data_IF_955066744942
#
_entry.id   IF_955066744942
#
_cell.length_a   1.000
_cell.length_b   1.000
_cell.length_c   1.000
_cell.angle_alpha   90.00
_cell.angle_beta   90.00
_cell.angle_gamma   90.00
#
_symmetry.space_group_name_H-M   'P 1'
#
loop_
_entity.id
_entity.type
_entity.pdbx_description
1 polymer ?
#
# COMPACT_ATOMS: atom_id res chain seq x y z
N UNK A 1 14.00 5.42 5.09
CA UNK A 1 14.21 4.16 4.72
C UNK A 1 13.33 3.25 5.04
N UNK A 2 13.43 2.37 4.11
CA UNK A 2 11.55 1.68 3.87
C UNK A 2 12.05 0.03 4.42
N UNK A 3 10.58 -0.43 5.44
CA UNK A 3 10.96 -1.49 6.12
C UNK A 3 9.95 -2.41 6.00
N UNK A 4 9.86 -3.40 5.25
CA UNK A 4 8.60 -4.33 4.93
C UNK A 4 8.80 -5.82 5.57
N UNK A 5 7.81 -6.59 6.07
CA UNK A 5 7.84 -7.46 6.09
C UNK A 5 6.20 -8.49 6.02
N UNK A 6 6.14 -10.09 5.61
CA UNK A 6 4.84 -10.53 5.42
C UNK A 6 4.62 -11.64 6.85
N UNK A 7 4.44 -11.65 7.93
CA UNK A 7 4.11 -11.88 9.46
C UNK A 7 2.96 -12.98 9.39
N UNK A 8 2.19 -12.75 8.31
CA UNK A 8 0.97 -13.56 7.81
C UNK A 8 1.18 -13.42 6.61
N UNK A 9 0.20 -14.88 5.84
CA UNK A 9 0.23 -15.29 4.59
C UNK A 9 -0.99 -14.63 4.34
N UNK A 10 -0.91 -13.47 2.92
CA UNK A 10 -2.25 -12.72 2.56
C UNK A 10 -1.60 -11.11 3.44
N UNK A 11 -0.98 -11.01 4.00
CA UNK A 11 -0.34 -9.58 4.72
C UNK A 11 0.67 -9.20 4.32
N UNK A 12 0.90 -7.89 4.08
CA UNK A 12 2.41 -7.09 3.94
C UNK A 12 2.27 -6.10 4.75
N UNK A 13 3.05 -5.82 5.92
CA UNK A 13 3.66 -4.56 6.34
C UNK A 13 4.08 -3.87 5.84
N UNK A 14 4.00 -2.38 5.44
CA UNK A 14 5.56 -1.42 5.13
C UNK A 14 5.23 -0.39 6.23
N UNK A 15 6.78 -0.27 6.62
CA UNK A 15 6.91 1.38 7.01
C UNK A 15 8.05 2.15 5.90
N UNK A 16 7.61 3.43 5.96
CA UNK A 16 8.29 4.34 4.89
C UNK A 16 8.01 5.60 5.71
N UNK A 17 9.92 5.95 6.03
CA UNK A 17 10.62 7.15 6.94
C UNK A 17 11.32 7.74 6.33
N UNK A 18 10.94 8.83 6.11
CA UNK A 18 11.74 10.34 5.43
C UNK A 18 11.91 11.11 6.32
N UNK A 19 13.13 11.85 6.80
CA UNK A 19 13.30 13.06 7.52
C UNK A 19 13.21 14.14 7.07
N UNK A 20 12.84 14.50 6.43
CA UNK A 20 12.42 15.54 5.38
C UNK A 20 10.68 15.52 4.72
N UNK A 21 10.13 14.67 5.14
CA UNK A 21 9.30 14.23 4.98
C UNK A 21 8.46 13.58 3.27
N UNK A 22 7.49 13.56 2.80
CA UNK A 22 7.33 12.99 1.34
C UNK A 22 6.21 13.96 0.97
N UNK A 23 6.39 14.65 0.03
CA UNK A 23 5.40 15.90 -0.76
C UNK A 23 4.64 15.29 -1.84
N UNK A 24 3.88 16.15 -2.33
CA UNK A 24 3.37 15.67 -3.63
C UNK A 24 2.88 14.29 -3.94
N UNK A 25 2.22 13.79 -5.22
CA UNK A 25 1.60 12.75 -5.55
C UNK A 25 2.53 11.77 -6.14
N UNK A 26 1.95 10.49 -5.84
CA UNK A 26 2.68 9.16 -6.80
C UNK A 26 2.84 8.04 -6.39
N UNK A 27 3.26 6.98 -6.36
CA UNK A 27 3.38 5.48 -6.36
C UNK A 27 4.29 5.92 -5.09
N UNK A 28 4.26 5.50 -4.06
CA UNK A 28 5.18 5.39 -2.65
C UNK A 28 5.75 3.91 -2.42
N UNK A 29 5.17 3.17 -2.69
CA UNK A 29 5.39 0.82 -3.32
C UNK A 29 4.92 0.72 -3.99
N UNK A 30 5.92 -0.35 -4.88
CA UNK A 30 5.93 -0.94 -5.87
C UNK A 30 5.35 -2.82 -5.67
N UNK A 31 4.70 -3.24 -4.90
CA UNK A 31 4.49 -4.87 -4.75
C UNK A 31 4.75 -5.26 -6.13
N UNK A 32 5.39 -6.38 -6.12
CA UNK A 32 5.34 -7.65 -7.33
C UNK A 32 4.75 -9.09 -6.72
N UNK A 33 4.07 -9.66 -7.46
CA UNK A 33 3.16 -10.95 -6.64
C UNK A 33 3.36 -12.26 -7.84
N UNK A 34 3.95 -13.12 -7.20
CA UNK A 34 4.07 -14.25 -8.01
C UNK A 34 2.37 -14.95 -8.36
N UNK A 35 1.51 -14.73 -9.31
CA UNK A 35 0.64 -15.73 -9.47
C UNK A 35 0.78 -16.99 -9.27
N UNK A 36 0.19 -18.20 -8.69
CA UNK A 36 0.35 -19.50 -8.93
C UNK A 36 -0.77 -20.18 -9.74
N UNK A 37 -0.32 -21.20 -10.06
CA UNK A 37 -0.91 -21.81 -11.76
C UNK A 37 -2.23 -22.12 -10.94
N UNK A 38 -3.69 -22.07 -11.61
CA UNK A 38 -4.86 -22.11 -11.92
C UNK A 38 -5.19 -21.74 -11.16
N UNK A 39 -5.25 -20.01 -10.63
CA UNK A 39 -5.89 -19.43 -9.87
C UNK A 39 -6.33 -18.34 -10.92
N UNK A 40 -7.77 -17.92 -10.57
CA UNK A 40 -8.85 -17.48 -11.38
C UNK A 40 -9.26 -16.16 -10.57
N UNK A 41 -10.04 -15.21 -10.90
CA UNK A 41 -10.85 -14.37 -10.57
C UNK A 41 -9.72 -12.95 -9.88
N UNK A 42 -10.79 -11.77 -9.20
CA UNK A 42 -10.52 -10.87 -8.90
C UNK A 42 -10.12 -10.90 -7.50
N UNK A 43 -8.43 -10.41 -7.08
CA UNK A 43 -8.45 -10.68 -5.55
C UNK A 43 -8.69 -8.73 -5.10
N UNK A 44 -9.46 -8.50 -4.07
CA UNK A 44 -9.23 -7.29 -3.61
C UNK A 44 -7.32 -7.36 -2.83
N UNK A 45 -7.16 -6.02 -2.81
CA UNK A 45 -6.04 -5.42 -2.13
C UNK A 45 -6.61 -4.23 -1.23
N UNK A 46 -6.22 -4.55 -0.15
CA UNK A 46 -6.92 -3.38 0.90
C UNK A 46 -5.58 -2.79 1.63
N UNK A 47 -5.44 -1.62 1.73
CA UNK A 47 -4.61 -0.90 3.10
C UNK A 47 -5.41 -0.59 4.00
N UNK A 48 -4.70 -1.59 5.49
CA UNK A 48 -5.70 -1.84 6.47
C UNK A 48 -4.14 -1.05 7.42
N UNK A 49 -4.70 -0.61 9.08
CA UNK A 49 -4.33 -0.17 9.99
C UNK A 49 -2.96 1.04 10.01
N UNK A 50 -3.43 1.77 8.86
CA UNK A 50 -2.75 2.65 8.27
C UNK A 50 -2.32 4.18 9.79
N UNK A 51 -1.17 4.29 9.58
CA UNK A 51 -1.08 5.49 10.53
C UNK A 51 0.21 6.13 9.65
N UNK A 52 0.21 7.97 9.63
CA UNK A 52 1.17 8.24 8.73
C UNK A 52 1.13 9.30 9.96
N UNK A 53 2.47 10.50 9.92
CA UNK A 53 3.00 11.56 10.75
C UNK A 53 3.46 12.66 10.00
N UNK A 54 3.31 13.97 10.11
CA UNK A 54 3.91 14.67 9.68
C UNK A 54 5.35 14.61 10.53
N UNK A 55 6.15 14.94 9.37
CA UNK A 55 7.93 14.64 9.56
C UNK A 55 8.32 15.66 10.48
N UNK A 56 7.60 16.73 10.71
CA UNK A 56 8.47 17.61 11.36
C UNK A 56 7.73 17.77 13.40
N UNK A 57 6.46 17.46 12.88
CA UNK A 57 5.77 17.93 14.64
C UNK A 57 5.43 16.57 14.93
N UNK A 58 5.70 15.46 14.25
CA UNK A 58 4.75 14.20 14.91
C UNK A 58 3.73 14.03 15.35
N UNK A 59 3.01 15.03 14.50
CA UNK A 59 1.08 14.75 14.77
C UNK A 59 0.45 13.77 13.50
N UNK A 60 -0.40 13.24 14.25
CA UNK A 60 -1.14 12.33 13.17
C UNK A 60 -1.50 13.12 12.09
N UNK A 61 -1.62 12.61 10.81
CA UNK A 61 -2.11 12.91 9.45
C UNK A 61 -3.19 12.05 9.45
N UNK A 62 -4.44 12.89 8.84
CA UNK A 62 -5.28 12.13 8.76
C UNK A 62 -5.89 11.21 7.29
N UNK A 63 -5.72 10.21 7.24
CA UNK A 63 -5.86 9.26 6.27
C UNK A 63 -7.08 8.91 5.55
N UNK A 64 -7.29 9.08 4.35
CA UNK A 64 -8.02 8.39 3.44
C UNK A 64 -7.63 6.88 2.85
N UNK A 65 -8.39 5.92 2.43
CA UNK A 65 -8.15 4.67 1.85
C UNK A 65 -9.10 4.77 0.50
N UNK A 66 -8.46 4.09 -0.71
CA UNK A 66 -9.61 3.83 -1.99
C UNK A 66 -8.60 1.99 -2.05
N UNK A 67 -9.81 1.13 -2.32
CA UNK A 67 -8.98 -0.40 -2.22
C UNK A 67 -8.50 -0.69 -3.41
N UNK A 68 -7.93 -1.45 -3.92
CA UNK A 68 -7.50 -1.93 -5.30
C UNK A 68 -7.68 -2.96 -5.51
N UNK A 69 -7.36 -3.93 -6.64
CA UNK A 69 -7.53 -4.90 -7.07
C UNK A 69 -6.81 -5.42 -7.87
N UNK A 70 -6.38 -6.84 -7.71
CA UNK A 70 -5.79 -7.66 -8.85
C UNK A 70 -6.52 -8.72 -9.67
N UNK A 71 -6.54 -8.51 -10.74
CA UNK A 71 -7.35 -9.37 -11.94
C UNK A 71 -6.38 -10.09 -12.83
N UNK A 72 -6.45 -11.49 -12.88
CA UNK A 72 -5.49 -12.37 -13.27
C UNK A 72 -5.88 -12.51 -14.46
N UNK A 73 -7.13 -12.51 -14.93
CA UNK A 73 -7.58 -12.91 -16.24
C UNK A 73 -7.76 -11.33 -17.33
N UNK A 74 -7.63 -10.15 -16.80
CA UNK A 74 -7.32 -9.08 -17.87
C UNK A 74 -6.20 -8.42 -17.58
N UNK A 75 -5.39 -9.15 -16.86
CA UNK A 75 -3.99 -8.72 -16.70
C UNK A 75 -3.94 -7.30 -16.28
N UNK A 76 -4.79 -6.55 -15.64
CA UNK A 76 -5.04 -5.39 -14.81
C UNK A 76 -4.91 -5.24 -13.52
N UNK A 77 -4.09 -4.29 -13.01
CA UNK A 77 -3.85 -4.39 -11.61
C UNK A 77 -4.72 -2.78 -11.17
N UNK A 78 -5.78 -2.53 -10.17
CA UNK A 78 -6.08 -1.32 -9.88
C UNK A 78 -4.81 -1.18 -8.49
N UNK A 79 -4.09 -0.36 -8.21
CA UNK A 79 -3.36 0.25 -6.85
C UNK A 79 -4.30 0.23 -6.45
N UNK A 80 -4.34 -0.06 -5.13
CA UNK A 80 -5.09 0.53 -3.53
C UNK A 80 -4.34 2.20 -3.65
N UNK A 81 -4.95 2.87 -3.18
CA UNK A 81 -4.66 4.56 -3.00
C UNK A 81 -4.99 5.22 -1.43
N UNK A 82 -3.76 5.61 -1.33
CA UNK A 82 -3.86 5.98 0.32
C UNK A 82 -4.11 7.61 0.05
N UNK A 83 -5.09 8.61 0.76
CA UNK A 83 -4.72 10.22 0.45
C UNK A 83 -4.76 10.44 2.03
N UNK A 84 -4.02 11.99 2.34
CA UNK A 84 -3.58 12.91 3.03
C UNK A 84 -4.81 14.19 3.41
N UNK A 85 -4.99 14.44 4.45
CA UNK A 85 -5.65 15.50 5.13
C UNK A 85 -5.54 16.41 5.74
#
# INVERSE_FOLDING_TARGET
MIDSGSPEPGRLWAGIIDTDGITGSGSVAVVKFKVKDNVEGTMALSLESIAAYDANSMVDIITGTSPGAFNISESGTLSPIMTFH
#
